data_IF_221710123772
#
_entry.id   IF_221710123772
#
_cell.length_a   1.000
_cell.length_b   1.000
_cell.length_c   1.000
_cell.angle_alpha   90.00
_cell.angle_beta   90.00
_cell.angle_gamma   90.00
#
_symmetry.space_group_name_H-M   'P 1'
#
loop_
_entity.id
_entity.type
_entity.pdbx_description
1 polymer ?
#
# COMPACT_ATOMS: atom_id res chain seq x y z
N UNK A 1 -13.87 20.77 11.18
CA UNK A 1 -13.13 20.43 9.89
C UNK A 1 -13.75 20.35 9.12
N UNK A 2 -13.24 20.42 7.60
CA UNK A 2 -13.90 19.82 6.25
C UNK A 2 -13.35 18.51 6.15
N UNK A 3 -13.98 18.04 5.64
CA UNK A 3 -13.00 16.39 4.91
C UNK A 3 -12.45 16.53 3.57
N UNK A 4 -11.51 15.76 3.77
CA UNK A 4 -10.47 15.70 2.31
C UNK A 4 -10.37 14.34 1.38
N UNK A 5 -11.04 14.88 0.59
CA UNK A 5 -11.80 13.69 -0.24
C UNK A 5 -10.66 12.66 -0.81
N UNK A 6 -9.43 13.52 -1.51
CA UNK A 6 -8.51 13.26 -2.40
C UNK A 6 -7.24 12.73 -1.58
N UNK A 7 -6.66 11.55 -1.79
CA UNK A 7 -5.64 10.82 -1.46
C UNK A 7 -4.63 11.50 -1.74
N UNK A 8 -3.32 11.72 -1.35
CA UNK A 8 -2.36 12.26 -2.07
C UNK A 8 -0.97 10.84 -2.19
N UNK A 9 -0.13 10.76 -3.44
CA UNK A 9 0.66 10.23 -3.53
C UNK A 9 1.74 10.85 -3.25
N UNK A 10 2.70 10.05 -2.34
CA UNK A 10 4.16 10.92 -1.75
C UNK A 10 5.35 10.24 -2.28
N UNK A 11 5.91 11.07 -3.47
CA UNK A 11 6.97 10.79 -4.07
C UNK A 11 8.31 11.89 -3.79
N UNK A 12 8.97 11.62 -2.63
CA UNK A 12 9.78 11.74 -1.82
C UNK A 12 11.39 11.43 -3.12
N UNK A 13 11.45 11.02 -3.52
CA UNK A 13 12.55 11.23 -4.50
C UNK A 13 12.81 12.20 -6.28
N UNK A 14 11.56 13.05 -5.85
CA UNK A 14 10.93 14.06 -7.04
C UNK A 14 11.74 15.45 -6.58
N UNK A 15 12.02 15.74 -7.59
CA UNK A 15 12.28 17.70 -7.25
C UNK A 15 11.62 18.57 -6.43
N UNK A 16 12.15 19.45 -5.68
CA UNK A 16 11.17 20.16 -4.80
C UNK A 16 9.98 20.76 -5.57
N UNK A 17 8.78 20.82 -4.59
CA UNK A 17 7.88 21.31 -5.23
C UNK A 17 6.85 19.93 -5.76
N UNK A 18 7.37 18.83 -6.16
CA UNK A 18 6.62 17.86 -6.91
C UNK A 18 6.52 15.93 -6.01
N UNK A 19 7.09 16.88 -4.43
CA UNK A 19 6.18 15.45 -4.19
C UNK A 19 5.42 15.39 -3.60
N UNK A 20 4.36 15.51 -4.34
CA UNK A 20 3.11 15.00 -3.70
C UNK A 20 2.19 14.69 -5.10
N UNK A 21 1.54 14.26 -5.10
CA UNK A 21 0.13 13.61 -6.41
C UNK A 21 -0.85 13.63 -5.62
N UNK A 22 -2.23 14.56 -6.34
CA UNK A 22 -3.34 14.60 -6.16
C UNK A 22 -3.62 13.24 -6.51
N UNK A 23 -4.42 12.29 -5.68
CA UNK A 23 -5.06 11.38 -6.42
C UNK A 23 -6.99 11.19 -6.98
N UNK A 24 -7.46 10.16 -7.32
CA UNK A 24 -8.87 10.43 -7.63
C UNK A 24 -9.67 10.18 -6.06
N UNK A 25 -10.43 11.12 -5.85
CA UNK A 25 -11.15 11.82 -4.71
C UNK A 25 -11.91 10.04 -4.55
N UNK A 26 -12.99 9.94 -3.37
CA UNK A 26 -13.32 9.22 -2.84
C UNK A 26 -15.29 10.39 -2.16
N UNK A 27 -15.72 9.74 -2.55
CA UNK A 27 -16.94 10.37 -2.27
C UNK A 27 -17.30 10.12 -0.66
N UNK A 28 -16.76 9.36 0.09
CA UNK A 28 -16.92 8.76 1.45
C UNK A 28 -16.01 9.51 2.56
N UNK A 29 -16.28 10.44 3.16
CA UNK A 29 -15.29 10.87 4.29
C UNK A 29 -15.12 10.37 5.52
N UNK A 30 -13.54 10.05 5.60
CA UNK A 30 -12.96 9.00 6.25
C UNK A 30 -11.97 10.09 7.26
N UNK A 31 -13.10 10.18 8.63
CA UNK A 31 -13.05 11.16 9.27
C UNK A 31 -12.28 10.38 10.84
N UNK A 32 -12.50 10.67 11.76
CA UNK A 32 -11.73 10.25 13.14
C UNK A 32 -12.71 8.63 13.54
N UNK A 33 -11.76 7.77 13.91
CA UNK A 33 -11.59 6.26 13.67
C UNK A 33 -11.95 5.56 12.71
N UNK A 34 -11.47 6.45 11.50
CA UNK A 34 -10.85 5.57 10.43
C UNK A 34 -9.75 5.47 10.63
N UNK A 35 -9.63 4.25 9.68
CA UNK A 35 -8.69 3.31 9.57
C UNK A 35 -7.87 2.65 7.75
N UNK A 36 -6.98 2.61 7.95
CA UNK A 36 -5.84 1.90 6.92
C UNK A 36 -5.09 1.19 6.75
N UNK A 37 -5.32 0.05 5.50
CA UNK A 37 -3.99 -1.17 5.63
C UNK A 37 -3.60 -1.69 4.44
N UNK A 38 -2.45 -1.60 4.00
CA UNK A 38 -1.83 -2.74 3.11
C UNK A 38 -2.12 -3.89 2.55
N UNK A 39 -2.37 -4.62 1.30
CA UNK A 39 -2.91 -5.72 0.84
C UNK A 39 -1.83 -6.00 0.27
N UNK A 40 -1.73 -7.57 0.52
CA UNK A 40 -0.74 -8.48 -0.32
C UNK A 40 -0.55 -8.23 -1.40
N UNK A 41 -1.57 -8.21 -2.36
CA UNK A 41 -1.46 -7.75 -3.47
C UNK A 41 -1.47 -5.98 -4.18
N UNK A 42 -1.30 -5.26 -3.06
CA UNK A 42 -0.51 -4.32 -3.12
C UNK A 42 -1.58 -3.13 -3.09
N UNK A 43 -2.69 -3.26 -3.02
CA UNK A 43 -3.92 -2.29 -3.09
C UNK A 43 -3.79 -1.48 -1.52
N UNK A 44 -4.88 -0.38 -1.14
CA UNK A 44 -4.87 0.12 0.28
C UNK A 44 -6.31 -0.18 0.68
N UNK A 45 -6.79 -1.15 1.59
CA UNK A 45 -7.85 -0.72 2.47
C UNK A 45 -8.13 0.74 3.15
N UNK A 46 -9.19 1.27 2.93
CA UNK A 46 -9.54 2.35 3.36
C UNK A 46 -10.49 2.57 3.76
N UNK A 47 -10.92 2.06 5.55
CA UNK A 47 -12.47 1.84 6.05
C UNK A 47 -12.30 2.65 7.33
N UNK A 48 -13.94 2.11 7.87
CA UNK A 48 -14.79 2.86 9.13
C UNK A 48 -14.52 4.42 9.06
N UNK A 49 -15.50 4.81 9.41
CA UNK A 49 -15.37 6.29 10.17
C UNK A 49 -16.32 6.80 11.08
N UNK A 50 -16.13 6.94 12.16
CA UNK A 50 -17.11 7.31 13.21
C UNK A 50 -16.23 8.35 14.05
N UNK A 51 -16.84 10.03 13.92
CA UNK A 51 -16.23 11.49 14.25
C UNK A 51 -17.35 11.18 15.32
N UNK A 52 -18.10 10.49 15.95
CA UNK A 52 -19.31 10.66 17.36
C UNK A 52 -18.58 9.76 18.25
N UNK A 53 -19.27 10.40 19.51
CA UNK A 53 -19.26 9.25 20.57
C UNK A 53 -20.14 8.09 20.50
N UNK A 54 -21.42 8.06 19.75
CA UNK A 54 -22.13 6.88 19.17
C UNK A 54 -22.32 6.80 17.91
N UNK A 55 -22.91 5.63 17.45
CA UNK A 55 -22.72 5.63 16.20
C UNK A 55 -24.48 6.24 15.91
N UNK A 56 -24.12 7.11 14.55
CA UNK A 56 -25.05 8.39 14.06
C UNK A 56 -25.09 7.98 12.59
N UNK A 57 -26.17 7.59 12.13
CA UNK A 57 -26.18 7.34 10.61
C UNK A 57 -27.34 8.22 10.31
N UNK A 58 -27.86 9.24 10.88
CA UNK A 58 -29.46 10.18 10.73
C UNK A 58 -28.30 11.41 10.75
N UNK A 59 -28.72 12.49 10.05
CA UNK A 59 -28.33 13.46 8.97
C UNK A 59 -27.35 14.11 10.08
N UNK A 60 -26.33 14.03 9.99
CA UNK A 60 -24.71 15.02 10.87
C UNK A 60 -23.63 15.14 9.57
N UNK A 61 -23.26 16.20 9.72
CA UNK A 61 -22.37 16.50 8.85
C UNK A 61 -20.77 15.25 7.99
N UNK A 62 -21.25 14.56 9.09
CA UNK A 62 -20.02 13.12 8.97
C UNK A 62 -20.49 11.94 9.61
N UNK A 63 -21.27 11.42 9.07
CA UNK A 63 -22.38 10.05 9.47
C UNK A 63 -21.30 9.44 9.48
N UNK A 64 -21.92 8.12 10.98
CA UNK A 64 -20.83 6.87 10.83
C UNK A 64 -20.79 6.08 9.97
N UNK A 65 -19.96 5.38 9.04
CA UNK A 65 -19.19 5.28 8.07
C UNK A 65 -19.07 3.66 7.83
N UNK A 66 -19.19 2.46 7.80
CA UNK A 66 -19.13 0.72 8.29
C UNK A 66 -18.57 0.74 7.28
N UNK A 67 -18.60 1.21 5.86
CA UNK A 67 -18.01 0.53 4.73
C UNK A 67 -16.88 0.62 4.88
N UNK A 68 -15.82 -0.46 3.55
CA UNK A 68 -14.61 -0.27 3.37
C UNK A 68 -14.42 -0.02 1.78
N UNK A 69 -13.76 0.61 1.54
CA UNK A 69 -13.03 0.96 -0.03
C UNK A 69 -11.60 0.46 -0.02
N UNK A 70 -11.63 -0.14 -1.33
CA UNK A 70 -9.86 -0.54 -2.07
C UNK A 70 -9.31 0.11 -2.94
N UNK A 71 -8.30 1.33 -2.36
CA UNK A 71 -6.95 2.39 -3.60
C UNK A 71 -6.43 1.67 -4.11
N UNK A 72 -6.72 1.32 -5.46
CA UNK A 72 -5.60 0.92 -6.10
C UNK A 72 -4.78 1.63 -7.05
N UNK A 73 -3.33 1.89 -6.59
CA UNK A 73 -2.75 2.70 -6.54
C UNK A 73 -2.05 2.74 -8.36
N UNK A 74 -1.94 3.55 -8.75
CA UNK A 74 -1.11 3.64 -10.29
C UNK A 74 -0.39 2.42 -10.87
N UNK A 75 0.51 2.25 -9.61
CA UNK A 75 1.53 0.62 -10.37
C UNK A 75 0.42 -0.39 -9.99
N UNK A 76 -0.88 -0.59 -9.94
CA UNK A 76 -1.71 -1.59 -10.68
C UNK A 76 -2.46 -1.56 -11.78
N UNK A 77 -2.25 -0.22 -12.38
CA UNK A 77 -3.14 0.02 -13.45
C UNK A 77 -2.93 -1.31 -14.43
N UNK A 78 -3.95 -1.87 -15.15
CA UNK A 78 -3.78 -2.47 -15.94
C UNK A 78 -2.99 -2.58 -17.22
N UNK A 79 -2.91 -1.64 -17.81
CA UNK A 79 -1.76 -1.18 -18.75
C UNK A 79 -0.05 -2.13 -18.52
N UNK A 80 -0.10 -1.73 -16.84
CA UNK A 80 1.28 -3.04 -16.10
C UNK A 80 1.18 -4.12 -16.12
N UNK A 81 -0.08 -4.67 -16.13
CA UNK A 81 -0.41 -6.48 -16.14
C UNK A 81 0.82 -7.19 -16.69
N UNK A 82 1.49 -6.97 -17.50
CA UNK A 82 2.30 -7.67 -18.42
C UNK A 82 3.68 -7.55 -17.95
N UNK A 83 3.92 -6.66 -17.12
CA UNK A 83 5.38 -6.17 -15.89
C UNK A 83 4.77 -7.11 -14.29
N UNK A 84 3.60 -7.22 -14.31
CA UNK A 84 3.30 -7.49 -12.95
C UNK A 84 4.62 -9.26 -12.61
N UNK A 85 5.19 -9.29 -11.62
CA UNK A 85 5.78 -10.23 -11.02
C UNK A 85 5.17 -11.19 -9.84
N UNK A 86 4.76 -12.35 -10.76
CA UNK A 86 4.82 -13.31 -9.71
C UNK A 86 5.97 -14.19 -9.35
N UNK A 87 5.97 -14.03 -7.63
CA UNK A 87 6.83 -14.61 -6.89
C UNK A 87 7.05 -16.14 -6.69
N UNK A 88 7.54 -16.82 -7.03
CA UNK A 88 7.57 -18.74 -7.34
C UNK A 88 7.98 -18.95 -5.86
N UNK A 89 9.73 -18.64 -5.50
CA UNK A 89 10.05 -19.20 -4.15
C UNK A 89 10.80 -17.49 -3.94
N UNK A 90 10.59 -17.08 -2.32
CA UNK A 90 10.51 -18.34 -1.46
C UNK A 90 8.77 -18.54 -1.50
N UNK A 91 8.57 -19.69 -0.60
CA UNK A 91 6.53 -20.01 -0.33
C UNK A 91 6.19 -19.22 0.85
N UNK A 92 5.00 -19.20 0.59
CA UNK A 92 4.50 -18.79 1.85
C UNK A 92 4.81 -19.47 3.18
N UNK A 93 4.82 -18.57 4.05
CA UNK A 93 5.42 -18.68 5.40
C UNK A 93 7.22 -19.32 5.37
N UNK A 94 7.63 -19.06 4.62
CA UNK A 94 8.77 -18.94 4.74
C UNK A 94 9.59 -18.11 6.20
N UNK A 95 10.54 -19.07 6.50
CA UNK A 95 10.94 -18.26 8.11
C UNK A 95 12.51 -17.92 7.68
N UNK A 96 13.11 -16.53 7.87
CA UNK A 96 13.97 -15.79 7.62
C UNK A 96 14.56 -15.61 8.78
N UNK A 97 16.07 -15.68 9.24
CA UNK A 97 16.63 -15.16 10.01
C UNK A 97 17.58 -13.63 9.80
N UNK A 98 17.72 -12.56 10.58
CA UNK A 98 18.55 -12.08 10.62
C UNK A 98 19.90 -11.88 9.78
N UNK A 99 20.03 -11.36 8.75
CA UNK A 99 21.41 -11.31 7.59
C UNK A 99 21.68 -12.15 6.66
N UNK A 100 20.41 -12.94 7.31
CA UNK A 100 20.26 -14.42 6.27
C UNK A 100 20.32 -14.39 4.62
N UNK A 101 20.75 -14.92 3.81
CA UNK A 101 20.81 -14.46 2.06
C UNK A 101 19.90 -15.55 2.15
N UNK A 102 18.67 -15.46 1.01
CA UNK A 102 17.98 -15.99 0.38
C UNK A 102 17.76 -16.22 -1.16
N UNK A 103 17.49 -17.28 -1.84
CA UNK A 103 17.17 -17.14 -3.30
C UNK A 103 15.57 -16.61 -3.22
N UNK A 104 15.09 -15.47 -3.91
CA UNK A 104 14.43 -15.56 -4.64
C UNK A 104 13.68 -15.48 -5.99
N UNK A 105 12.73 -16.16 -6.68
CA UNK A 105 12.65 -16.62 -8.17
C UNK A 105 11.28 -15.70 -8.63
N UNK A 106 10.83 -15.75 -9.37
CA UNK A 106 9.88 -14.92 -9.69
C UNK A 106 9.57 -15.08 -11.54
N UNK A 107 8.50 -14.31 -12.03
CA UNK A 107 8.12 -15.61 -13.33
C UNK A 107 7.44 -13.39 -13.64
N UNK A 108 7.62 -13.05 -14.77
CA UNK A 108 6.93 -11.80 -15.58
C UNK A 108 6.90 -12.26 -17.62
N UNK A 109 6.15 -11.90 -17.56
CA UNK A 109 5.30 -11.88 -18.91
C UNK A 109 5.98 -10.85 -19.92
N UNK A 110 6.71 -10.23 -19.37
CA UNK A 110 7.35 -9.74 -20.59
C UNK A 110 9.19 -9.18 -20.16
N UNK A 111 9.92 -8.64 -21.30
CA UNK A 111 11.62 -8.46 -21.02
C UNK A 111 11.39 -7.32 -19.70
N UNK A 112 12.07 -7.08 -18.49
CA UNK A 112 12.57 -6.85 -17.57
C UNK A 112 13.95 -6.30 -18.04
N UNK A 113 14.03 -4.75 -17.37
CA UNK A 113 15.59 -4.30 -17.43
C UNK A 113 15.98 -4.88 -16.13
N UNK A 114 16.65 -5.98 -15.73
CA UNK A 114 17.12 -6.51 -14.36
C UNK A 114 17.69 -5.49 -13.43
N UNK A 115 17.98 -4.96 -13.84
CA UNK A 115 19.01 -3.44 -13.00
C UNK A 115 17.87 -2.95 -12.06
N UNK A 116 16.45 -2.13 -12.72
CA UNK A 116 15.33 -2.26 -12.22
C UNK A 116 14.44 -2.74 -10.86
N UNK A 117 14.97 -4.02 -11.03
CA UNK A 117 14.04 -4.92 -10.17
C UNK A 117 14.52 -4.82 -8.75
N UNK A 118 13.70 -4.46 -7.79
CA UNK A 118 13.88 -3.95 -6.27
C UNK A 118 12.97 -5.00 -5.87
N UNK A 119 13.45 -5.00 -4.82
CA UNK A 119 12.84 -6.30 -3.78
C UNK A 119 12.48 -5.49 -2.29
N UNK A 120 11.42 -5.18 -1.56
CA UNK A 120 11.15 -4.65 -0.45
C UNK A 120 10.13 -5.77 0.02
N UNK A 121 10.42 -5.47 1.35
CA UNK A 121 9.84 -6.46 2.62
C UNK A 121 9.35 -5.54 3.57
N UNK A 122 7.66 -6.11 3.65
CA UNK A 122 6.71 -4.99 4.46
C UNK A 122 6.48 -5.37 5.78
N UNK A 123 6.86 -4.97 6.91
CA UNK A 123 6.06 -5.46 7.77
C UNK A 123 4.60 -5.28 7.85
N UNK A 124 3.46 -5.71 8.17
CA UNK A 124 1.93 -4.83 8.41
C UNK A 124 1.91 -4.63 9.79
N UNK A 125 1.03 -3.32 9.98
CA UNK A 125 1.30 -2.87 11.37
C UNK A 125 -0.47 -2.95 11.77
N UNK A 126 -0.45 -2.79 13.15
CA UNK A 126 -1.68 -2.25 13.72
C UNK A 126 -2.08 -1.34 13.85
N UNK A 127 -3.23 -0.37 12.76
CA UNK A 127 -3.63 0.86 12.73
C UNK A 127 -4.85 1.16 13.27
N UNK A 128 -4.59 2.02 14.31
CA UNK A 128 -5.84 3.04 14.88
C UNK A 128 -5.73 4.28 15.21
N UNK A 129 -6.79 4.96 15.64
CA UNK A 129 -6.21 6.53 15.86
C UNK A 129 -5.52 7.11 14.30
N UNK A 130 -5.00 6.93 13.40
CA UNK A 130 -4.01 7.34 12.85
C UNK A 130 -2.34 6.77 13.05
N UNK A 131 -2.17 5.77 14.07
CA UNK A 131 -1.19 5.71 14.42
C UNK A 131 -1.38 4.21 13.88
N UNK A 132 0.20 3.70 13.41
CA UNK A 132 0.65 2.49 12.47
C UNK A 132 1.38 2.18 13.43
N UNK A 133 1.41 1.23 14.14
CA UNK A 133 2.25 0.88 14.95
C UNK A 133 3.18 -0.66 14.32
N UNK A 134 4.51 -0.47 14.57
CA UNK A 134 5.70 -1.24 13.35
C UNK A 134 5.73 -1.66 12.33
N UNK A 135 5.09 -0.08 11.54
CA UNK A 135 4.91 -0.09 9.74
C UNK A 135 6.16 -0.37 9.57
N UNK A 136 6.73 -0.74 8.90
CA UNK A 136 8.25 -0.30 8.36
C UNK A 136 8.58 -1.70 6.91
N UNK A 137 9.15 -0.46 5.86
CA UNK A 137 9.80 -1.27 5.00
C UNK A 137 11.02 -1.62 4.78
N UNK A 138 11.66 -2.48 4.21
CA UNK A 138 13.27 -2.57 4.05
C UNK A 138 13.12 -2.64 2.76
N UNK A 139 14.00 -1.77 2.00
CA UNK A 139 14.63 -2.41 0.34
C UNK A 139 15.75 -3.42 1.03
N UNK A 140 15.56 -4.57 -0.08
CA UNK A 140 16.75 -5.54 -0.02
C UNK A 140 18.10 -5.59 -0.94
N UNK A 141 19.42 -5.45 -0.27
CA UNK A 141 20.44 -5.44 -1.14
C UNK A 141 20.52 -6.93 -1.95
N UNK A 142 20.51 -6.59 -3.51
CA UNK A 142 20.56 -7.91 -4.30
C UNK A 142 21.94 -7.92 -4.94
N UNK A 143 22.34 -9.02 -4.38
CA UNK A 143 23.51 -9.73 -4.76
C UNK A 143 23.81 -10.03 -6.33
N UNK A 144 23.05 -10.85 -7.09
CA UNK A 144 23.05 -10.95 -8.28
C UNK A 144 21.78 -11.62 -8.92
N UNK A 145 21.42 -11.50 -9.93
CA UNK A 145 19.74 -11.26 -10.26
C UNK A 145 20.75 -12.16 -11.77
N UNK A 146 19.63 -13.00 -12.64
CA UNK A 146 19.88 -14.18 -13.46
C UNK A 146 18.47 -14.01 -14.43
N UNK A 147 18.23 -14.18 -15.01
CA UNK A 147 17.49 -14.91 -16.08
C UNK A 147 17.44 -16.66 -16.15
N UNK A 148 16.61 -17.21 -16.04
CA UNK A 148 16.58 -18.90 -16.10
C UNK A 148 16.45 -18.87 -17.62
#
# INVERSE_FOLDING_TARGET
MNAVLNPFFYKPKNENGSWFEVMNPSTISRMYHSSTVLLRDGRVIVGISNPHKFYEFTPSFYPTKLTLEAFSPPYLDPMFAPLRLKILEPTSQTNLKYVEYFKMSFQVNETLMIESVCVTMLAPPLNTHSFSMNQRLLVLATTKVNTI
#
